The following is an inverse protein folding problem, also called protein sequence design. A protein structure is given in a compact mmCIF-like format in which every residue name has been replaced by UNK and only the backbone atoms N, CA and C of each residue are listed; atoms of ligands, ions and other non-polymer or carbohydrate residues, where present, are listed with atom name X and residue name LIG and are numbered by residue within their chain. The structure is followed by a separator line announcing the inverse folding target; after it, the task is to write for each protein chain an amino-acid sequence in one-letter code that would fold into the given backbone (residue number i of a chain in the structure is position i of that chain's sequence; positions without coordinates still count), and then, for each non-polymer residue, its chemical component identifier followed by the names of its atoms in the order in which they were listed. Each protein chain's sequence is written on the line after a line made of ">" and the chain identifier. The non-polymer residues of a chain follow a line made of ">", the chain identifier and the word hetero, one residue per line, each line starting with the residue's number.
data_IF_927359876610
#
_entry.id   IF_927359876610
#
_cell.length_a   1.000
_cell.length_b   1.000
_cell.length_c   1.000
_cell.angle_alpha   90.00
_cell.angle_beta   90.00
_cell.angle_gamma   90.00
#
_symmetry.space_group_name_H-M   'P 1'
#
loop_
_entity.id
_entity.type
_entity.pdbx_description
1 polymer ?
#
# COMPACT_ATOMS: atom_id res chain seq x y z
N UNK A 1 7.51 -16.09 5.57
CA UNK A 1 8.32 -15.25 6.02
C UNK A 1 7.64 -15.27 7.50
N UNK A 2 8.35 -16.19 8.47
CA UNK A 2 7.78 -16.02 10.22
C UNK A 2 8.23 -14.30 10.38
N UNK A 3 7.34 -13.26 10.10
CA UNK A 3 7.23 -12.12 9.64
C UNK A 3 6.81 -11.77 11.55
N UNK A 4 6.42 -10.61 12.03
CA UNK A 4 5.73 -10.27 13.51
C UNK A 4 4.68 -9.66 12.62
N UNK A 5 3.93 -9.51 13.85
CA UNK A 5 2.04 -9.18 13.67
C UNK A 5 2.05 -8.01 13.15
N UNK A 6 2.67 -7.02 13.38
CA UNK A 6 2.85 -5.32 13.05
C UNK A 6 3.16 -5.32 11.94
N UNK A 7 4.58 -6.18 10.92
CA UNK A 7 4.42 -6.47 9.90
C UNK A 7 3.55 -7.27 9.15
N UNK A 8 2.35 -8.26 9.37
CA UNK A 8 1.84 -8.55 8.62
C UNK A 8 0.81 -7.26 8.51
N UNK A 9 0.20 -6.71 9.78
CA UNK A 9 -0.82 -5.68 9.68
C UNK A 9 -0.47 -4.62 9.05
N UNK A 10 0.74 -3.94 8.65
CA UNK A 10 1.36 -2.95 8.10
C UNK A 10 1.17 -3.23 6.41
N UNK A 11 1.37 -4.57 5.97
CA UNK A 11 1.02 -5.20 4.74
C UNK A 11 -0.08 -5.46 4.27
N UNK A 12 -1.34 -5.97 5.24
CA UNK A 12 -2.49 -6.15 5.10
C UNK A 12 -3.24 -4.60 4.78
N UNK A 13 -2.91 -3.26 5.48
CA UNK A 13 -3.20 -2.02 5.34
C UNK A 13 -3.27 -1.66 4.43
N UNK A 14 -1.77 -1.94 3.81
CA UNK A 14 -1.11 -1.18 2.58
C UNK A 14 -2.06 -1.86 1.36
N UNK A 15 -1.81 -3.46 1.58
CA UNK A 15 -2.88 -4.16 0.60
C UNK A 15 -4.13 -3.16 0.37
N UNK A 16 -4.34 -3.66 1.53
CA UNK A 16 -5.82 -2.49 1.33
C UNK A 16 -6.20 -1.38 0.35
N UNK A 17 -5.70 -0.81 1.11
CA UNK A 17 -5.47 0.96 0.17
C UNK A 17 -5.10 0.81 -1.33
N UNK A 18 -4.21 -0.49 -1.73
CA UNK A 18 -3.77 -0.66 -3.31
C UNK A 18 -4.83 -0.91 -3.74
N UNK A 19 -5.79 -2.12 -3.45
CA UNK A 19 -6.92 -2.93 -3.70
C UNK A 19 -8.08 -1.63 -4.19
N UNK A 20 -8.15 -0.74 -2.95
CA UNK A 20 -9.05 0.10 -3.05
C UNK A 20 -8.73 1.17 -4.28
N UNK A 21 -7.31 1.28 -4.56
CA UNK A 21 -7.15 1.97 -5.69
C UNK A 21 -7.35 1.41 -7.01
N UNK A 22 -7.21 -0.41 -7.22
CA UNK A 22 -7.35 -0.74 -8.13
C UNK A 22 -8.69 -0.92 -9.12
N UNK A 23 -9.58 -0.91 -8.24
CA UNK A 23 -11.45 -0.87 -7.97
C UNK A 23 -11.36 0.07 -8.49
N UNK A 24 -10.76 1.56 -8.06
CA UNK A 24 -11.45 2.75 -8.74
C UNK A 24 -10.88 2.89 -9.76
N UNK A 25 -9.70 2.81 -10.20
CA UNK A 25 -9.38 2.47 -12.26
C UNK A 25 -10.03 1.75 -12.61
N UNK A 26 -9.94 0.61 -12.29
CA UNK A 26 -10.53 -0.63 -13.19
C UNK A 26 -12.37 -0.45 -13.38
N UNK A 27 -12.81 0.18 -12.51
CA UNK A 27 -14.26 0.28 -12.33
C UNK A 27 -14.89 1.60 -12.29
N UNK A 28 -13.99 2.72 -12.07
CA UNK A 28 -14.84 3.93 -12.10
C UNK A 28 -14.34 5.08 -12.80
N UNK A 29 -13.61 4.73 -13.45
CA UNK A 29 -12.94 5.35 -14.40
C UNK A 29 -11.55 6.49 -13.77
N UNK A 30 -11.41 6.07 -12.81
CA UNK A 30 -10.29 7.28 -12.05
C UNK A 30 -8.70 6.95 -12.59
N UNK A 31 -7.86 8.33 -12.80
CA UNK A 31 -6.62 8.05 -13.14
C UNK A 31 -5.83 8.01 -12.33
N UNK A 32 -4.47 7.50 -12.04
CA UNK A 32 -3.36 7.18 -11.68
C UNK A 32 -2.75 8.28 -11.55
N UNK A 33 -2.33 8.74 -10.67
CA UNK A 33 -1.79 10.36 -9.88
C UNK A 33 -0.04 10.21 -9.82
N UNK A 34 -0.11 8.81 -9.95
CA UNK A 34 1.76 8.43 -8.92
C UNK A 34 2.41 8.58 -10.31
N UNK A 35 3.88 9.10 -10.80
CA UNK A 35 4.24 8.69 -11.92
C UNK A 35 4.81 7.76 -11.67
N UNK A 36 5.39 6.99 -10.79
CA UNK A 36 5.97 5.67 -10.98
C UNK A 36 5.17 4.63 -11.29
N UNK A 37 3.99 4.41 -10.64
CA UNK A 37 2.44 3.19 -10.84
C UNK A 37 2.51 3.39 -12.64
N UNK A 38 1.79 4.83 -12.75
CA UNK A 38 1.48 5.46 -14.11
C UNK A 38 2.55 5.21 -15.45
N UNK A 39 3.93 5.27 -14.93
CA UNK A 39 4.77 4.68 -16.42
C UNK A 39 4.60 3.49 -15.86
N UNK A 40 4.62 3.28 -14.99
CA UNK A 40 4.75 0.93 -15.47
C UNK A 40 3.49 0.76 -15.77
N UNK A 41 2.20 1.02 -15.57
CA UNK A 41 1.02 0.44 -16.18
C UNK A 41 1.10 1.01 -17.45
N UNK A 42 1.45 2.02 -18.32
CA UNK A 42 1.66 2.45 -19.41
C UNK A 42 2.50 1.39 -20.31
N UNK A 43 3.60 0.77 -19.18
CA UNK A 43 4.90 0.11 -19.69
C UNK A 43 3.72 -1.03 -20.47
N UNK A 44 3.32 -1.69 -19.02
CA UNK A 44 2.96 -3.06 -18.72
C UNK A 44 1.42 -3.14 -19.51
N UNK A 45 0.70 -2.53 -20.14
CA UNK A 45 -0.81 -2.10 -20.33
C UNK A 45 -1.91 -2.71 -19.34
N UNK A 46 -1.02 -3.11 -17.67
CA UNK A 46 -1.90 -3.38 -16.49
C UNK A 46 -2.19 -2.62 -15.69
N UNK A 47 -3.34 -2.25 -15.35
CA UNK A 47 -3.66 -1.52 -14.13
C UNK A 47 -3.11 -2.33 -12.70
N UNK A 48 -2.98 -3.34 -12.96
CA UNK A 48 -2.69 -3.97 -11.88
C UNK A 48 -1.72 -4.35 -11.27
N UNK A 49 -0.58 -3.24 -12.53
CA UNK A 49 1.20 -3.32 -11.91
C UNK A 49 1.47 -2.32 -11.05
N UNK A 50 0.09 -1.72 -10.41
CA UNK A 50 0.09 -0.15 -9.13
C UNK A 50 0.01 -1.38 -7.97
N UNK A 51 -0.46 -2.45 -7.46
CA UNK A 51 -0.83 -3.18 -6.92
C UNK A 51 0.75 -4.09 -6.39
N UNK A 52 1.33 -4.76 -7.26
CA UNK A 52 2.30 -4.89 -7.38
C UNK A 52 3.79 -4.21 -6.78
N UNK A 53 3.86 -2.89 -7.02
CA UNK A 53 4.54 -2.19 -7.18
C UNK A 53 4.30 -1.51 -5.67
N UNK A 54 3.39 -1.50 -5.40
CA UNK A 54 3.18 -0.94 -3.33
C UNK A 54 3.54 -1.90 -2.91
N UNK A 55 3.22 -3.51 -3.38
CA UNK A 55 3.43 -4.55 -2.57
C UNK A 55 4.84 -4.89 -2.31
N UNK A 56 6.08 -4.56 -3.58
CA UNK A 56 7.01 -4.45 -3.45
C UNK A 56 7.57 -3.64 -2.57
N UNK A 57 7.15 -2.28 -2.76
CA UNK A 57 7.62 -1.14 -1.89
C UNK A 57 7.49 -1.37 -0.60
N UNK A 58 6.48 -1.70 0.40
CA UNK A 58 6.01 -2.02 1.49
C UNK A 58 6.77 -2.92 1.86
N UNK A 59 7.05 -4.19 1.58
CA UNK A 59 7.95 -5.31 1.42
C UNK A 59 9.45 -4.69 2.13
N UNK A 60 10.02 -4.43 0.73
CA UNK A 60 11.30 -3.21 0.82
C UNK A 60 11.50 -2.64 2.48
N UNK A 61 10.64 -1.92 1.93
CA UNK A 61 10.29 -0.81 3.78
C UNK A 61 10.13 -1.44 4.80
N UNK A 62 9.48 -2.59 5.37
CA UNK A 62 9.56 -3.35 6.36
C UNK A 62 10.67 -4.12 6.44
N UNK A 63 11.34 -4.78 5.56
CA UNK A 63 12.51 -5.76 5.26
C UNK A 63 14.17 -4.56 6.07
N UNK A 64 14.20 -2.85 5.58
CA UNK A 64 14.96 -2.32 5.95
C UNK A 64 14.91 -2.00 7.05
N UNK A 65 13.67 -1.90 7.97
CA UNK A 65 13.26 -1.48 9.73
C UNK A 65 13.47 -2.84 9.87
N UNK A 66 13.58 -3.82 10.04
CA UNK A 66 13.98 -4.88 10.73
C UNK A 66 15.30 -5.11 10.92
N UNK A 67 15.66 -5.13 9.65
CA UNK A 67 17.49 -5.15 9.67
C UNK A 67 17.98 -4.35 10.21
N UNK A 68 17.79 -3.26 9.83
CA UNK A 68 19.19 -1.55 9.83
C UNK A 68 18.98 -1.14 11.20
N UNK A 69 17.82 -0.99 12.32
CA UNK A 69 17.20 -0.98 13.25
C UNK A 69 17.49 -1.51 14.75
N UNK A 70 18.52 -1.52 15.59
CA UNK A 70 18.16 -2.15 16.26
C UNK A 70 16.79 -2.32 17.89
N UNK A 71 16.41 -0.87 18.23
CA UNK A 71 15.34 -0.52 18.87
C UNK A 71 14.08 -1.17 18.28
N UNK A 72 13.73 -1.94 18.94
CA UNK A 72 12.16 -2.44 19.03
C UNK A 72 10.90 -1.61 18.63
N UNK A 73 11.24 -0.93 19.70
CA UNK A 73 10.27 -0.06 20.01
C UNK A 73 10.02 1.02 18.79
N UNK A 74 10.79 1.69 18.61
CA UNK A 74 10.90 2.61 17.07
C UNK A 74 10.78 1.87 16.38
N UNK A 75 10.68 1.20 15.78
CA UNK A 75 10.37 -0.31 14.43
C UNK A 75 8.71 -0.66 15.08
N UNK A 76 8.79 -0.85 15.71
CA UNK A 76 7.50 -0.96 15.97
C UNK A 76 6.35 0.39 15.78
N UNK A 77 6.85 1.59 16.03
CA UNK A 77 6.11 2.97 16.43
C UNK A 77 6.00 3.10 14.28
N UNK A 78 7.39 2.99 14.05
CA UNK A 78 6.97 3.11 12.72
C UNK A 78 6.21 2.12 12.05
N UNK A 79 6.41 1.01 11.93
CA UNK A 79 5.33 -0.20 11.52
C UNK A 79 4.23 0.17 11.86
N UNK A 80 3.73 0.77 12.99
CA UNK A 80 1.97 1.34 13.08
C UNK A 80 1.74 2.72 12.24
N UNK A 81 3.12 3.76 12.31
CA UNK A 81 2.52 4.48 11.18
C UNK A 81 2.66 4.41 10.12
N UNK A 82 2.73 3.50 9.61
CA UNK A 82 2.56 2.25 8.00
C UNK A 82 1.43 2.01 8.21
N UNK A 83 1.12 1.04 8.85
CA UNK A 83 -0.49 0.98 9.29
C UNK A 83 -1.13 1.96 8.99
N UNK A 84 -1.28 2.73 9.92
CA UNK A 84 -2.25 4.11 9.96
C UNK A 84 -2.36 5.06 8.57
N UNK A 85 -1.34 4.98 8.00
CA UNK A 85 -1.28 5.41 6.26
C UNK A 85 -2.23 4.84 5.57
N UNK A 86 -2.11 3.70 5.63
CA UNK A 86 -2.29 2.55 4.29
C UNK A 86 -3.80 2.23 5.12
N UNK A 87 -4.33 2.44 6.06
CA UNK A 87 -5.53 2.26 6.52
C UNK A 87 -6.24 3.54 6.40
N UNK A 88 -5.52 4.67 6.86
CA UNK A 88 -6.40 6.13 6.42
C UNK A 88 -6.99 6.52 4.74
N UNK A 89 -6.25 6.17 4.17
CA UNK A 89 -6.27 6.21 2.66
C UNK A 89 -6.87 5.61 2.45
N UNK A 90 -6.52 3.78 2.35
CA UNK A 90 -7.67 2.66 1.91
C UNK A 90 -8.92 2.95 2.04
N UNK A 91 -9.26 3.44 3.51
CA UNK A 91 -11.01 3.76 3.65
C UNK A 91 -11.51 4.70 3.29
N UNK A 92 -10.53 5.81 3.20
CA UNK A 92 -11.14 7.34 2.56
C UNK A 92 -11.39 6.73 1.59
N UNK A 93 -10.84 5.99 0.25
CA UNK A 93 -10.78 5.58 -0.93
C UNK A 93 -12.15 4.41 -0.67
N UNK A 94 -12.05 3.31 -0.61
CA UNK A 94 -13.14 2.69 -0.40
C UNK A 94 -14.15 3.30 -0.17
N UNK A 95 -14.32 4.62 1.19
CA UNK A 95 -15.88 5.23 1.51
C UNK A 95 -16.34 6.00 0.41
N UNK A 96 -14.99 6.72 -0.27
CA UNK A 96 -15.42 7.15 -1.48
C UNK A 96 -16.18 6.71 -2.46
N UNK A 97 -15.56 5.03 -2.95
CA UNK A 97 -16.02 4.03 -3.42
C UNK A 97 -17.98 3.84 -3.57
N UNK A 98 -17.93 3.61 -2.02
CA UNK A 98 -19.17 3.25 -1.71
C UNK A 98 -20.49 4.69 -1.90
N UNK A 99 -20.01 5.86 -1.70
CA UNK A 99 -21.06 6.85 -1.63
C UNK A 99 -20.76 7.47 -2.75
N UNK A 100 -19.40 6.83 -3.71
CA UNK A 100 -19.60 7.12 -5.53
C UNK A 100 -19.53 8.54 -5.40
N UNK A 101 -18.42 8.96 -4.64
CA UNK A 101 -18.34 10.59 -4.11
C UNK A 101 -16.26 10.87 -4.78
#
# INVERSE_FOLDING_TARGET
>A
LPWSLENKLAIFAQMFDANTTFVSLYFFGYSEQHVLPNFLINLTGHIYSFVIVKFVAVISILYLIDNFSEDKQLNNFIKLIIFILGMATGLRDFLRLIFMV
#
